data_IF_745968847456
#
_entry.id   IF_745968847456
#
_cell.length_a   1.000
_cell.length_b   1.000
_cell.length_c   1.000
_cell.angle_alpha   90.00
_cell.angle_beta   90.00
_cell.angle_gamma   90.00
#
_symmetry.space_group_name_H-M   'P 1'
#
loop_
_entity.id
_entity.type
_entity.pdbx_description
1 polymer ?
#
# COMPACT_ATOMS: atom_id res chain seq x y z
N UNK A 1 1.84 0.30 -10.23
CA UNK A 1 0.74 -0.32 -9.42
C UNK A 1 1.57 -1.74 -9.83
N UNK A 2 1.80 -2.52 -8.67
CA UNK A 2 1.84 -4.22 -9.27
C UNK A 2 0.51 -5.25 -8.89
N UNK A 3 -0.24 -5.40 -9.73
CA UNK A 3 -1.89 -5.61 -9.63
C UNK A 3 -1.37 -7.40 -9.24
N UNK A 4 -0.52 -7.99 -10.25
CA UNK A 4 -0.32 -9.29 -9.63
C UNK A 4 0.49 -9.45 -8.83
N UNK A 5 1.00 -8.73 -8.10
CA UNK A 5 2.24 -8.62 -6.46
C UNK A 5 0.84 -8.94 -5.55
N UNK A 6 0.06 -8.03 -5.88
CA UNK A 6 -1.01 -8.15 -5.07
C UNK A 6 -1.83 -9.29 -4.83
N UNK A 7 -2.47 -9.66 -5.94
CA UNK A 7 -2.73 -10.85 -6.22
C UNK A 7 -1.90 -12.46 -5.31
N UNK A 8 -0.73 -12.18 -5.76
CA UNK A 8 -0.04 -13.34 -5.21
C UNK A 8 0.55 -13.30 -4.16
N UNK A 9 0.28 -11.75 -3.08
CA UNK A 9 0.20 -11.75 -1.55
C UNK A 9 -1.40 -12.64 -0.90
N UNK A 10 -2.54 -11.62 -1.56
CA UNK A 10 -3.37 -12.25 -1.11
C UNK A 10 -3.79 -13.73 -1.11
N UNK A 11 -3.26 -14.58 -1.82
CA UNK A 11 -3.10 -16.10 -2.35
C UNK A 11 -2.04 -16.63 -1.61
N UNK A 12 -1.45 -15.92 -0.46
CA UNK A 12 -0.53 -16.62 0.38
C UNK A 12 -0.80 -16.61 1.70
N UNK A 13 -0.27 -17.29 2.62
CA UNK A 13 -0.77 -17.23 3.78
C UNK A 13 0.06 -15.69 4.91
N UNK A 14 0.22 -14.88 4.28
CA UNK A 14 0.94 -13.25 4.15
C UNK A 14 -0.44 -12.31 5.18
N UNK A 15 -0.37 -12.11 6.05
CA UNK A 15 -1.42 -11.36 6.54
C UNK A 15 -0.92 -9.88 5.63
N UNK A 16 -1.65 -9.04 4.56
CA UNK A 16 -1.55 -8.05 3.56
C UNK A 16 -2.73 -6.96 3.95
N UNK A 17 -1.89 -5.88 4.24
CA UNK A 17 -2.99 -4.35 4.67
C UNK A 17 -2.36 -3.55 3.34
N UNK A 18 -3.40 -3.44 2.94
CA UNK A 18 -3.02 -1.79 1.47
C UNK A 18 -3.87 -1.02 1.84
N UNK A 19 -3.49 0.45 1.72
CA UNK A 19 -3.81 1.52 2.21
C UNK A 19 -3.54 2.37 0.58
N UNK A 20 -4.60 2.61 0.13
CA UNK A 20 -4.68 3.52 -1.34
C UNK A 20 -5.73 4.42 -1.51
N UNK A 21 -5.24 5.48 -2.26
CA UNK A 21 -6.33 7.00 -2.69
C UNK A 21 -6.69 6.67 -3.71
N UNK A 22 -7.83 7.45 -3.14
CA UNK A 22 -9.48 7.07 -4.32
C UNK A 22 -9.12 6.92 -5.66
N UNK A 23 -7.71 7.61 -6.18
CA UNK A 23 -7.50 7.57 -7.45
C UNK A 23 -7.14 6.25 -8.06
N UNK A 24 -6.06 5.63 -7.10
CA UNK A 24 -5.60 4.56 -7.14
C UNK A 24 -6.63 3.53 -6.99
N UNK A 25 -7.23 3.78 -5.77
CA UNK A 25 -8.26 2.41 -6.24
C UNK A 25 -9.18 2.15 -7.29
N UNK A 26 -9.71 3.85 -7.81
CA UNK A 26 -10.43 3.48 -8.96
C UNK A 26 -9.54 2.85 -10.45
N UNK A 27 -8.27 3.45 -10.47
CA UNK A 27 -7.62 2.74 -11.42
C UNK A 27 -7.50 1.56 -11.51
N UNK A 28 -7.15 0.68 -9.79
CA UNK A 28 -7.51 -0.35 -9.84
C UNK A 28 -8.42 -1.47 -10.49
N UNK A 29 -9.72 -0.74 -10.13
CA UNK A 29 -11.01 -1.17 -10.54
C UNK A 29 -10.96 -1.87 -11.83
N UNK A 30 -10.39 -0.26 -12.31
CA UNK A 30 -10.94 -0.14 -14.23
C UNK A 30 -9.97 -1.18 -14.88
N UNK A 31 -8.63 -0.72 -14.52
CA UNK A 31 -7.47 -1.20 -14.98
C UNK A 31 -7.43 -3.22 -15.26
N UNK A 32 -7.71 -3.55 -13.74
CA UNK A 32 -6.71 -4.74 -13.26
C UNK A 32 -8.42 -4.99 -12.31
N UNK A 33 -9.44 -5.74 -12.68
CA UNK A 33 -11.00 -6.01 -11.28
C UNK A 33 -10.65 -7.03 -11.18
N UNK A 34 -9.94 -8.20 -11.82
CA UNK A 34 -9.71 -9.60 -11.23
C UNK A 34 -8.77 -9.49 -10.35
N UNK A 35 -7.71 -8.78 -10.32
CA UNK A 35 -6.11 -8.71 -8.89
C UNK A 35 -7.36 -7.89 -7.88
N UNK A 36 -8.25 -7.01 -8.02
CA UNK A 36 -8.52 -6.25 -6.98
C UNK A 36 -9.90 -7.41 -6.49
N UNK A 37 -10.18 -8.28 -7.00
CA UNK A 37 -11.49 -9.04 -6.71
C UNK A 37 -10.53 -10.29 -5.80
N UNK A 38 -9.22 -11.02 -6.12
CA UNK A 38 -8.65 -11.55 -5.51
C UNK A 38 -8.16 -10.75 -4.19
N UNK A 39 -7.70 -9.43 -3.50
CA UNK A 39 -7.54 -9.18 -2.70
C UNK A 39 -8.91 -8.73 -2.31
N UNK A 40 -10.03 -8.75 -2.37
CA UNK A 40 -11.10 -8.80 -1.67
C UNK A 40 -11.79 -10.53 -1.12
N UNK A 41 -11.52 -11.81 -2.02
CA UNK A 41 -11.58 -12.63 -2.20
C UNK A 41 -10.82 -13.71 -0.62
N UNK A 42 -9.83 -12.82 -0.26
CA UNK A 42 -8.52 -12.93 0.72
C UNK A 42 -9.34 -12.67 2.17
N UNK A 43 -9.28 -14.07 3.15
CA UNK A 43 -9.57 -13.43 4.67
C UNK A 43 -8.47 -12.70 5.09
N UNK A 44 -7.57 -12.92 4.31
CA UNK A 44 -6.23 -12.25 5.33
C UNK A 44 -5.45 -11.10 4.37
N UNK A 45 -6.33 -10.64 3.81
CA UNK A 45 -5.98 -9.15 3.30
C UNK A 45 -6.95 -8.33 3.62
N UNK A 46 -6.38 -6.80 3.53
CA UNK A 46 -7.73 -5.82 3.66
C UNK A 46 -6.97 -4.57 3.30
N UNK A 47 -8.50 -4.14 2.42
CA UNK A 47 -8.08 -2.98 1.52
C UNK A 47 -8.80 -1.94 2.32
N UNK A 48 -8.03 -0.93 2.68
CA UNK A 48 -8.38 0.49 2.98
C UNK A 48 -8.13 1.87 1.75
N UNK A 49 -8.94 2.84 1.75
CA UNK A 49 -9.14 3.76 1.05
C UNK A 49 -9.06 5.00 1.86
N UNK A 50 -7.85 5.85 1.56
CA UNK A 50 -7.64 6.78 1.99
C UNK A 50 -8.36 8.45 1.34
N UNK A 51 -9.16 9.44 1.79
CA UNK A 51 -9.29 10.38 1.02
C UNK A 51 -8.27 11.21 1.11
N UNK A 52 -7.44 11.30 2.34
CA UNK A 52 -6.89 12.38 2.16
C UNK A 52 -5.30 12.45 0.88
N UNK A 53 -4.85 12.96 0.47
CA UNK A 53 -3.87 13.62 -0.17
C UNK A 53 -2.31 12.62 0.36
N UNK A 54 -2.19 11.66 0.09
CA UNK A 54 -1.06 11.05 0.91
C UNK A 54 0.20 12.15 -0.10
N UNK A 55 1.22 12.21 1.47
CA UNK A 55 2.29 13.30 1.18
C UNK A 55 3.74 12.38 0.67
N UNK A 56 3.19 11.44 0.80
CA UNK A 56 4.62 10.21 0.00
C UNK A 56 3.81 9.46 -0.74
N UNK A 57 4.79 9.18 -2.14
CA UNK A 57 4.86 8.27 -3.01
C UNK A 57 3.97 6.96 -3.12
N UNK A 58 4.52 6.03 -2.13
CA UNK A 58 4.46 4.89 -1.72
C UNK A 58 5.59 4.63 -0.40
N UNK A 59 4.85 3.60 0.74
CA UNK A 59 5.26 3.25 1.94
C UNK A 59 5.00 1.60 1.22
N UNK A 60 5.48 0.59 1.84
CA UNK A 60 5.77 -0.74 2.05
C UNK A 60 6.69 -1.27 3.38
N UNK A 61 6.09 -1.77 4.43
CA UNK A 61 6.54 -2.65 5.80
C UNK A 61 6.05 -3.54 5.70
N UNK A 62 7.31 -4.50 5.63
CA UNK A 62 7.20 -6.05 6.28
C UNK A 62 8.19 -6.33 7.10
N UNK A 63 7.87 -7.71 7.69
CA UNK A 63 8.77 -7.78 8.68
C UNK A 63 10.64 -7.81 9.08
N UNK A 64 11.02 -7.96 7.54
CA UNK A 64 12.11 -7.60 7.78
C UNK A 64 12.99 -6.37 6.86
N UNK A 65 12.01 -5.69 6.17
CA UNK A 65 12.77 -4.53 5.88
C UNK A 65 11.31 -3.52 5.33
N UNK A 66 11.33 -2.14 5.25
CA UNK A 66 10.94 -1.21 4.87
C UNK A 66 11.29 -0.73 3.57
N UNK A 67 10.54 -0.09 2.71
CA UNK A 67 10.98 0.19 1.69
C UNK A 67 9.86 1.79 1.39
N UNK A 68 10.77 2.96 1.32
CA UNK A 68 9.83 3.90 0.78
C UNK A 68 10.24 4.74 -0.47
N UNK A 69 9.59 5.29 -0.90
CA UNK A 69 9.34 6.37 -2.13
C UNK A 69 9.29 7.74 -1.60
N UNK A 70 9.98 8.99 -2.11
CA UNK A 70 9.65 9.95 -1.79
C UNK A 70 9.58 10.86 -3.16
N UNK A 71 8.74 12.27 -3.13
CA UNK A 71 9.03 12.83 -3.92
C UNK A 71 10.51 13.73 -3.94
N UNK A 72 10.85 14.48 -5.37
CA UNK A 72 11.58 15.21 -5.49
C UNK A 72 11.82 16.61 -4.71
N UNK A 73 12.65 17.68 -4.56
CA UNK A 73 12.29 19.06 -3.91
C UNK A 73 10.78 19.56 -5.23
N UNK A 74 10.99 19.31 -6.07
CA UNK A 74 9.80 19.72 -7.28
C UNK A 74 8.78 19.03 -7.49
N UNK A 75 8.36 18.28 -6.12
CA UNK A 75 7.09 17.27 -5.85
C UNK A 75 7.14 16.44 -7.27
N UNK A 76 8.08 16.03 -7.81
CA UNK A 76 8.09 14.96 -9.17
C UNK A 76 8.62 13.56 -8.36
N UNK A 77 8.22 12.28 -8.50
CA UNK A 77 8.04 11.21 -8.39
C UNK A 77 9.66 10.93 -9.22
N UNK A 78 10.46 10.44 -8.65
CA UNK A 78 12.09 10.20 -9.48
C UNK A 78 12.31 9.00 -9.37
N UNK A 79 11.05 7.83 -9.48
CA UNK A 79 11.36 6.42 -9.32
C UNK A 79 12.68 5.90 -8.15
N UNK A 80 13.01 6.60 -7.27
CA UNK A 80 13.86 6.31 -6.01
C UNK A 80 13.34 5.61 -5.04
N UNK A 81 14.39 4.70 -4.44
CA UNK A 81 13.34 4.06 -3.00
C UNK A 81 14.48 4.07 -2.37
N UNK A 82 14.04 4.40 -0.99
CA UNK A 82 15.10 4.26 0.19
C UNK A 82 14.74 2.60 0.81
N UNK A 83 15.83 2.29 1.05
CA UNK A 83 15.14 0.09 1.38
C UNK A 83 16.17 0.42 3.29
N UNK A 84 15.67 0.21 4.12
CA UNK A 84 16.44 -0.14 5.70
C UNK A 84 15.49 -1.73 6.11
N UNK A 85 16.86 -2.50 6.81
CA UNK A 85 16.34 -3.54 7.30
C UNK A 85 16.44 -3.32 8.91
N UNK A 86 17.03 -2.01 9.06
CA UNK A 86 17.01 -1.33 10.48
C UNK A 86 15.65 -1.40 11.71
N UNK A 87 15.88 -2.13 12.44
CA UNK A 87 14.91 -2.04 13.51
C UNK A 87 14.34 -0.88 14.00
N UNK A 88 14.76 0.40 14.26
CA UNK A 88 14.03 0.98 14.29
C UNK A 88 13.51 2.09 12.75
N UNK A 89 14.07 1.64 11.78
CA UNK A 89 13.47 2.54 10.66
C UNK A 89 11.91 1.29 10.20
N UNK A 90 11.80 0.26 10.55
CA UNK A 90 10.81 -0.63 10.50
C UNK A 90 9.94 -0.31 11.35
N UNK A 91 10.22 0.22 12.40
CA UNK A 91 8.86 0.61 13.82
C UNK A 91 8.69 2.06 12.92
N UNK A 92 9.40 2.86 12.67
CA UNK A 92 9.27 4.50 12.11
C UNK A 92 7.78 3.92 10.57
N UNK A 93 8.52 3.43 10.17
CA UNK A 93 7.86 2.98 8.86
C UNK A 93 6.35 2.76 9.37
N UNK A 94 6.05 1.25 10.02
CA UNK A 94 5.18 0.94 10.62
C UNK A 94 4.01 2.11 11.32
N UNK A 95 4.35 3.04 12.01
CA UNK A 95 3.71 4.29 12.37
C UNK A 95 3.45 4.94 11.72
N UNK A 96 4.50 5.58 10.63
CA UNK A 96 3.85 6.13 9.46
C UNK A 96 2.73 5.57 8.68
N UNK A 97 2.94 4.50 8.54
CA UNK A 97 1.53 3.51 7.59
C UNK A 97 0.40 3.90 8.52
N UNK A 98 0.49 3.37 10.27
CA UNK A 98 -0.53 3.44 10.74
C UNK A 98 -1.15 4.61 10.77
N UNK A 99 -0.27 5.73 10.54
CA UNK A 99 -1.04 7.09 10.81
C UNK A 99 -2.22 7.39 9.28
N UNK A 100 -1.60 7.06 8.50
CA UNK A 100 -2.41 6.98 7.09
C UNK A 100 -3.47 5.98 7.00
N UNK A 101 -3.32 4.99 7.64
CA UNK A 101 -4.72 4.04 8.21
C UNK A 101 -5.12 4.23 8.99
N UNK A 102 -5.22 5.33 9.69
CA UNK A 102 -6.18 5.51 11.02
C UNK A 102 -7.47 6.23 9.88
N UNK A 103 -6.88 7.08 9.12
CA UNK A 103 -7.82 8.04 8.27
C UNK A 103 -8.52 7.50 6.89
N UNK A 104 -8.06 6.33 7.03
CA UNK A 104 -8.93 5.30 5.53
C UNK A 104 -9.96 4.62 6.00
N UNK A 105 -11.11 4.78 5.27
CA UNK A 105 -12.23 3.82 5.25
C UNK A 105 -11.97 2.48 4.50
N UNK A 106 -12.35 1.23 5.53
CA UNK A 106 -12.75 -0.28 5.18
C UNK A 106 -13.14 -0.36 3.90
N UNK A 107 -12.59 -1.13 2.65
CA UNK A 107 -13.24 -1.66 1.49
C UNK A 107 -13.56 -2.57 1.81
N UNK A 108 -14.68 -3.59 0.97
CA UNK A 108 -14.76 -5.05 0.83
C UNK A 108 -15.29 -5.53 -0.60
N UNK A 109 -15.63 -4.56 -1.20
CA UNK A 109 -15.93 -4.39 -2.53
C UNK A 109 -16.00 -3.38 -3.00
N UNK A 110 -16.61 -3.44 -4.53
CA UNK A 110 -16.48 -2.31 -5.68
C UNK A 110 -17.04 -2.38 -6.96
#
# INVERSE_FOLDING_TARGET
LYPSLYSKLAKSEAEVELVLTESVFERLKNDSPGDLQSLFDSENTIVAVCEESLGIPTIAVTDRFMYLCLFDRKGRYDHRKVMSFDASALRWGRELFMHYRKSARKVTDF
#
